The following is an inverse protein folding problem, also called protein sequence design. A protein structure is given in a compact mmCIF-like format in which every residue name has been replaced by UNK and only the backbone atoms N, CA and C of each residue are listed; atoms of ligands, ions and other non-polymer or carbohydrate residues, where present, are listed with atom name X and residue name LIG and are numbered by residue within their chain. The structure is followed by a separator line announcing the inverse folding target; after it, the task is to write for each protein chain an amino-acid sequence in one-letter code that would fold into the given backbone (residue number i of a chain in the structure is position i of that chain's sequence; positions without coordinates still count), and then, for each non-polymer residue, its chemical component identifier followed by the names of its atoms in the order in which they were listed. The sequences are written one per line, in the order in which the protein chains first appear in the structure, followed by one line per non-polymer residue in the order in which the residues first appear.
data_IF_634726672781
#
_entry.id   IF_634726672781
#
_cell.length_a   1.000
_cell.length_b   1.000
_cell.length_c   1.000
_cell.angle_alpha   90.00
_cell.angle_beta   90.00
_cell.angle_gamma   90.00
#
_symmetry.space_group_name_H-M   'P 1'
#
loop_
_entity.id
_entity.type
_entity.pdbx_description
1 polymer ?
#
# COMPACT_ATOMS: atom_id res chain seq x y z
N UNK A 1 -12.54 21.33 3.03
CA UNK A 1 -12.61 20.12 2.09
C UNK A 1 -10.84 19.21 2.73
N UNK A 2 -10.89 18.45 3.07
CA UNK A 2 -9.71 17.89 3.58
C UNK A 2 -9.04 16.95 2.04
N UNK A 3 -8.33 17.79 1.68
CA UNK A 3 -7.60 16.98 0.53
C UNK A 3 -6.42 15.70 0.42
N UNK A 4 -5.47 15.78 1.88
CA UNK A 4 -4.74 15.05 1.64
C UNK A 4 -5.14 13.73 3.12
N UNK A 5 -5.30 12.31 2.87
CA UNK A 5 -5.40 12.08 4.54
C UNK A 5 -3.89 11.12 4.49
N UNK A 6 -3.31 11.02 5.71
CA UNK A 6 -2.48 10.17 5.79
C UNK A 6 -2.26 9.22 7.27
N UNK A 7 -1.78 8.18 6.98
CA UNK A 7 -1.85 6.98 8.05
C UNK A 7 -0.53 6.35 8.20
N UNK A 8 -0.45 6.24 9.36
CA UNK A 8 1.36 6.23 9.82
C UNK A 8 1.27 4.31 9.61
N UNK A 9 2.86 4.40 10.07
CA UNK A 9 4.08 3.06 10.03
C UNK A 9 2.73 2.22 11.19
N UNK A 10 2.47 2.83 12.14
CA UNK A 10 2.00 2.41 13.51
C UNK A 10 0.50 2.78 13.82
N UNK A 11 -0.64 1.44 13.35
CA UNK A 11 -1.71 1.46 13.65
C UNK A 11 -1.93 1.80 15.41
N UNK A 12 -1.86 1.28 16.09
CA UNK A 12 -1.97 1.63 17.41
C UNK A 12 -1.55 2.94 18.02
N UNK A 13 -0.89 3.91 17.03
CA UNK A 13 -0.28 5.19 17.36
C UNK A 13 -1.64 6.15 16.53
N UNK A 14 -2.28 5.72 16.09
CA UNK A 14 -3.74 6.46 15.22
C UNK A 14 -4.66 6.14 15.74
N UNK A 15 -4.96 4.60 16.21
CA UNK A 15 -6.49 4.02 16.59
C UNK A 15 -6.33 5.01 18.27
N UNK A 16 -7.54 5.66 18.72
CA UNK A 16 -7.88 6.43 19.57
C UNK A 16 -8.99 5.60 20.66
N UNK A 17 -9.95 5.14 20.48
CA UNK A 17 -11.12 5.06 20.54
C UNK A 17 -11.02 3.16 20.99
N UNK A 18 -12.11 3.31 22.17
CA UNK A 18 -12.66 1.97 22.49
C UNK A 18 -13.10 0.57 21.66
N UNK A 19 -13.69 1.34 20.78
CA UNK A 19 -15.05 0.88 19.61
C UNK A 19 -13.95 1.07 18.04
N UNK A 20 -13.75 -0.28 17.37
CA UNK A 20 -13.83 0.18 16.05
C UNK A 20 -14.66 1.38 15.12
N UNK A 21 -15.81 0.80 15.35
CA UNK A 21 -16.68 2.15 14.83
C UNK A 21 -16.68 3.53 15.20
N UNK A 22 -15.95 3.56 16.26
CA UNK A 22 -16.24 5.06 16.87
C UNK A 22 -14.61 5.77 16.64
N UNK A 23 -13.39 5.07 16.46
CA UNK A 23 -12.55 5.09 16.11
C UNK A 23 -12.85 5.96 14.57
N UNK A 24 -13.38 5.40 13.54
CA UNK A 24 -13.73 5.75 11.83
C UNK A 24 -14.60 6.66 12.20
N UNK A 25 -15.78 6.74 13.09
CA UNK A 25 -16.28 8.11 13.26
C UNK A 25 -15.18 9.53 13.64
N UNK A 26 -14.38 9.23 14.70
CA UNK A 26 -13.63 10.28 15.49
C UNK A 26 -13.67 11.50 14.71
N UNK A 27 -12.83 11.10 13.27
CA UNK A 27 -12.53 12.68 12.80
C UNK A 27 -13.62 12.93 11.92
N UNK A 28 -14.60 12.60 11.85
CA UNK A 28 -16.39 12.69 10.97
C UNK A 28 -16.52 14.23 12.43
N UNK A 29 -17.09 13.20 13.27
CA UNK A 29 -17.27 14.03 14.89
C UNK A 29 -16.51 15.68 14.84
N UNK A 30 -15.36 15.46 15.28
CA UNK A 30 -13.97 16.49 14.83
C UNK A 30 -14.42 17.96 13.67
N UNK A 31 -15.30 17.00 12.39
CA UNK A 31 -15.31 17.82 11.25
C UNK A 31 -16.81 18.48 11.56
N UNK A 32 -17.84 18.08 12.50
CA UNK A 32 -19.21 18.51 12.44
C UNK A 32 -19.98 17.98 11.62
N UNK A 33 -19.58 16.76 10.61
CA UNK A 33 -20.10 15.87 10.31
C UNK A 33 -21.37 15.89 10.43
N UNK A 34 -23.14 16.22 10.29
CA UNK A 34 -24.04 15.31 10.51
C UNK A 34 -24.15 14.01 10.98
N UNK A 35 -24.82 13.43 12.28
CA UNK A 35 -25.16 12.26 12.63
C UNK A 35 -25.25 11.20 11.59
N UNK A 36 -26.38 11.28 10.61
CA UNK A 36 -26.81 10.31 9.49
C UNK A 36 -25.75 10.43 8.29
N UNK A 37 -25.58 11.34 8.15
CA UNK A 37 -23.95 11.77 6.89
C UNK A 37 -22.66 10.71 7.39
N UNK A 38 -22.38 11.37 8.74
CA UNK A 38 -21.49 10.22 9.69
C UNK A 38 -21.41 8.98 9.62
N UNK A 39 -23.08 8.57 9.96
CA UNK A 39 -23.54 7.10 10.14
C UNK A 39 -22.79 6.23 8.72
N UNK A 40 -23.13 6.95 7.37
CA UNK A 40 -23.32 6.76 6.69
C UNK A 40 -21.46 6.52 6.13
N UNK A 41 -20.40 7.22 5.92
CA UNK A 41 -19.48 7.28 5.70
C UNK A 41 -19.05 6.93 6.26
N UNK A 42 -18.66 6.45 8.08
CA UNK A 42 -18.84 5.22 8.29
C UNK A 42 -18.45 3.74 7.50
N UNK A 43 -19.95 3.46 7.23
CA UNK A 43 -20.33 2.23 7.15
C UNK A 43 -19.35 2.09 5.61
N UNK A 44 -19.36 3.06 4.95
CA UNK A 44 -18.90 2.97 3.68
C UNK A 44 -17.59 2.55 3.61
N UNK A 45 -16.83 3.79 4.56
CA UNK A 45 -15.35 2.98 4.65
C UNK A 45 -15.11 1.98 5.45
N UNK A 46 -16.05 1.54 5.83
CA UNK A 46 -15.69 0.24 6.98
C UNK A 46 -15.52 -0.95 5.63
N UNK A 47 -16.53 -0.66 5.09
CA UNK A 47 -17.20 -1.52 3.87
C UNK A 47 -15.44 -1.85 2.64
N UNK A 48 -15.09 -0.69 2.45
CA UNK A 48 -13.97 -0.38 1.86
C UNK A 48 -12.46 -0.94 1.82
N UNK A 49 -12.33 -0.77 3.32
CA UNK A 49 -11.44 -1.50 4.09
C UNK A 49 -11.66 -2.47 4.69
N UNK A 50 -12.69 -3.68 4.14
CA UNK A 50 -12.87 -4.81 4.31
C UNK A 50 -12.72 -5.20 6.06
N UNK A 51 -13.31 -4.30 6.74
CA UNK A 51 -13.56 -4.43 8.14
C UNK A 51 -15.32 -3.96 8.77
N UNK A 52 -16.14 -4.31 8.17
CA UNK A 52 -17.31 -3.91 8.72
C UNK A 52 -17.56 -4.76 10.14
N UNK A 53 -17.01 -5.88 9.68
CA UNK A 53 -17.79 -7.30 10.70
C UNK A 53 -17.40 -6.78 12.26
N UNK A 54 -15.99 -6.35 11.97
CA UNK A 54 -15.39 -5.67 13.64
C UNK A 54 -16.14 -4.27 14.50
N UNK A 55 -16.94 -4.08 13.33
CA UNK A 55 -17.29 -2.22 13.96
C UNK A 55 -17.82 -2.28 15.26
N UNK A 56 -18.21 -3.41 16.00
CA UNK A 56 -18.12 -3.29 17.45
C UNK A 56 -17.64 -4.15 18.19
N UNK A 57 -16.30 -3.62 17.91
CA UNK A 57 -15.37 -4.99 19.04
C UNK A 57 -14.08 -4.32 18.93
N UNK A 58 -13.56 -4.41 20.13
CA UNK A 58 -12.13 -3.24 20.56
C UNK A 58 -11.50 -3.57 19.70
N UNK A 59 -10.48 -2.59 19.59
CA UNK A 59 -8.77 -2.95 18.59
C UNK A 59 -7.99 -3.29 19.32
N UNK A 60 -7.70 -3.79 20.52
CA UNK A 60 -6.85 -4.28 21.21
C UNK A 60 -7.00 -5.73 20.78
N UNK A 61 -8.50 -5.85 20.19
CA UNK A 61 -8.73 -7.64 19.80
C UNK A 61 -8.72 -8.13 18.47
N UNK A 62 -7.92 -6.87 17.41
CA UNK A 62 -7.47 -6.75 16.31
C UNK A 62 -6.19 -7.30 16.28
N UNK A 63 -5.91 -7.88 14.95
CA UNK A 63 -4.27 -7.99 14.28
C UNK A 63 -3.80 -6.98 13.81
N UNK A 64 -2.74 -6.80 13.87
CA UNK A 64 -2.20 -5.90 12.89
C UNK A 64 -2.60 -5.22 11.85
N UNK A 65 -2.83 -6.35 10.94
CA UNK A 65 -3.53 -6.25 9.63
C UNK A 65 -5.22 -5.59 9.86
N UNK A 66 -5.24 -6.15 10.87
CA UNK A 66 -7.16 -5.51 10.81
C UNK A 66 -7.23 -4.38 11.37
N UNK A 67 -6.02 -3.77 12.52
CA UNK A 67 -5.97 -2.38 12.88
C UNK A 67 -4.54 -1.61 11.94
N UNK A 68 -4.36 -1.73 10.81
CA UNK A 68 -3.83 -1.22 10.23
C UNK A 68 -5.29 -0.73 8.87
N UNK A 69 -6.34 -1.47 8.52
CA UNK A 69 -7.55 -1.68 8.12
C UNK A 69 -8.65 -0.41 8.73
N UNK A 70 -8.45 -0.41 10.02
CA UNK A 70 -9.16 0.90 10.96
C UNK A 70 -8.80 1.99 10.76
N UNK A 71 -7.22 2.56 10.74
CA UNK A 71 -6.35 3.37 10.56
C UNK A 71 -6.86 3.95 8.94
N UNK A 72 -6.89 3.80 7.89
CA UNK A 72 -6.75 3.37 6.39
C UNK A 72 -8.83 4.31 6.89
N UNK A 73 -9.88 3.49 7.37
CA UNK A 73 -11.08 3.22 7.25
C UNK A 73 -11.32 4.90 8.21
N UNK A 74 -10.89 5.03 9.04
CA UNK A 74 -10.76 6.48 9.72
C UNK A 74 -10.41 7.25 8.72
N UNK A 75 -9.23 7.47 7.58
CA UNK A 75 -8.85 8.72 6.76
C UNK A 75 -10.04 8.74 5.74
N UNK A 76 -10.54 7.43 5.35
CA UNK A 76 -11.11 7.11 3.97
C UNK A 76 -12.24 7.71 4.33
N UNK A 77 -13.15 7.79 5.47
CA UNK A 77 -14.14 8.39 6.29
C UNK A 77 -14.60 9.77 5.54
N UNK A 78 -13.12 10.68 5.88
CA UNK A 78 -13.13 11.70 5.45
C UNK A 78 -13.35 12.11 4.14
N UNK A 79 -13.27 11.50 3.57
CA UNK A 79 -13.31 11.51 1.87
C UNK A 79 -12.01 12.73 1.35
N UNK A 80 -10.78 12.16 1.29
CA UNK A 80 -9.70 12.82 0.94
C UNK A 80 -9.56 12.38 -0.57
N UNK A 81 -9.12 13.46 -1.29
CA UNK A 81 -8.50 13.33 -2.97
C UNK A 81 -7.35 12.50 -3.03
N UNK A 82 -6.40 12.49 -1.76
CA UNK A 82 -5.22 11.77 -1.90
C UNK A 82 -5.14 10.93 -0.52
N UNK A 83 -4.75 9.33 -0.31
CA UNK A 83 -4.31 9.20 0.72
C UNK A 83 -2.73 8.76 0.55
N UNK A 84 -1.85 9.36 1.62
CA UNK A 84 -0.63 9.14 2.10
C UNK A 84 -0.41 7.81 2.83
N UNK A 85 0.08 6.37 2.65
CA UNK A 85 0.61 5.65 3.44
C UNK A 85 1.89 5.29 3.68
N UNK A 86 2.52 5.83 4.76
CA UNK A 86 3.99 5.56 5.38
C UNK A 86 4.16 4.42 6.18
N UNK A 87 4.90 3.98 5.19
CA UNK A 87 5.32 2.36 5.82
C UNK A 87 3.84 1.54 6.64
N UNK A 88 2.76 1.80 5.70
CA UNK A 88 1.73 1.16 6.04
C UNK A 88 1.57 -0.73 6.30
N UNK A 89 2.27 -0.94 6.24
CA UNK A 89 2.98 -2.33 5.68
C UNK A 89 4.25 -3.32 6.74
N UNK A 90 4.94 -2.22 6.89
CA UNK A 90 6.14 -2.80 7.30
C UNK A 90 6.07 -3.65 8.81
N UNK A 91 4.78 -3.14 9.23
CA UNK A 91 4.97 -4.46 10.75
C UNK A 91 3.67 -5.38 10.86
N UNK A 92 3.47 -5.81 9.32
CA UNK A 92 2.34 -6.50 9.29
C UNK A 92 3.09 -8.18 9.06
N UNK A 93 2.61 -9.02 8.98
CA UNK A 93 2.87 -10.58 8.46
C UNK A 93 1.73 -10.07 6.96
N UNK A 94 2.70 -11.94 6.61
CA UNK A 94 2.74 -11.73 5.22
C UNK A 94 0.97 -11.67 4.48
N UNK A 95 -0.06 -12.41 5.72
CA UNK A 95 -1.11 -12.20 5.40
C UNK A 95 -1.83 -10.88 5.46
N UNK A 96 -1.59 -9.92 6.28
CA UNK A 96 -1.80 -8.54 7.08
C UNK A 96 -1.74 -8.08 5.86
N UNK A 97 -0.99 -7.82 5.24
CA UNK A 97 -0.01 -7.36 4.06
C UNK A 97 -0.95 -7.30 2.80
N UNK A 98 -1.04 -8.39 2.62
CA UNK A 98 -1.74 -9.18 1.48
C UNK A 98 -2.80 -8.11 1.45
N UNK A 99 -3.92 -8.35 2.91
CA UNK A 99 -5.09 -7.71 3.03
C UNK A 99 -4.99 -5.96 3.00
N UNK A 100 -3.67 -5.53 3.06
CA UNK A 100 -3.81 -4.40 3.29
C UNK A 100 -3.41 -3.66 1.86
N UNK A 101 -2.46 -4.44 1.20
CA UNK A 101 -2.37 -4.54 -0.08
C UNK A 101 -3.84 -4.16 -1.25
N UNK A 102 -4.64 -5.14 -0.88
CA UNK A 102 -5.91 -5.32 -1.46
C UNK A 102 -6.62 -4.19 -1.34
N UNK A 103 -6.60 -3.36 -0.29
CA UNK A 103 -8.00 -1.96 0.36
C UNK A 103 -6.72 -1.36 -0.52
N UNK A 104 -5.80 -0.97 -0.39
CA UNK A 104 -5.05 0.27 -0.94
C UNK A 104 -5.44 -0.56 -3.11
N UNK A 105 -5.29 -1.27 -3.46
CA UNK A 105 -5.78 -1.64 -4.90
C UNK A 105 -7.32 -1.08 -5.10
N UNK A 106 -8.52 -1.44 -4.07
CA UNK A 106 -10.04 -0.87 -4.13
C UNK A 106 -10.29 0.58 -3.98
N UNK A 107 -9.42 0.90 -2.99
CA UNK A 107 -9.64 2.66 -3.30
C UNK A 107 -9.14 3.01 -4.38
N UNK A 108 -7.69 3.10 -5.00
CA UNK A 108 -7.02 3.06 -5.95
C UNK A 108 -8.42 2.89 -6.89
N UNK A 109 -8.87 1.99 -7.42
CA UNK A 109 -9.85 1.65 -8.03
C UNK A 109 -11.42 3.07 -7.89
N UNK A 110 -11.35 3.29 -6.80
CA UNK A 110 -12.71 4.05 -6.02
C UNK A 110 -12.06 5.09 -6.67
N UNK A 111 -10.78 5.88 -7.17
CA UNK A 111 -10.84 6.61 -7.62
C UNK A 111 -9.70 7.93 -6.23
N UNK A 112 -9.31 7.32 -5.83
CA UNK A 112 -8.34 8.26 -4.57
C UNK A 112 -7.38 7.53 -5.11
N UNK A 113 -6.31 8.94 -4.80
CA UNK A 113 -4.91 9.17 -5.43
C UNK A 113 -4.04 8.10 -4.17
N UNK A 114 -3.04 7.52 -4.42
CA UNK A 114 -2.47 6.51 -3.50
C UNK A 114 -0.86 7.12 -3.51
N UNK A 115 -0.41 7.77 -2.41
CA UNK A 115 0.89 7.91 -2.22
C UNK A 115 1.55 7.05 -1.15
N UNK A 116 2.35 5.93 -1.54
CA UNK A 116 2.85 4.83 -0.80
C UNK A 116 4.12 5.19 -0.35
N UNK A 117 4.85 5.17 0.66
CA UNK A 117 5.88 5.22 1.24
C UNK A 117 6.79 3.76 1.83
N UNK A 118 6.77 2.89 1.11
CA UNK A 118 7.65 1.21 1.39
C UNK A 118 8.59 1.36 1.00
N UNK A 119 9.41 0.12 1.85
CA UNK A 119 10.62 -0.47 2.04
C UNK A 119 10.65 -1.70 0.86
N UNK A 120 9.66 -2.13 0.44
CA UNK A 120 9.15 -3.56 0.03
C UNK A 120 9.06 -3.30 -1.38
N UNK A 121 9.99 -3.74 -2.37
CA UNK A 121 9.69 -3.79 -3.54
C UNK A 121 8.78 -4.26 -4.84
N UNK A 122 8.50 -5.44 -4.15
CA UNK A 122 7.31 -5.57 -4.53
C UNK A 122 6.08 -5.11 -4.17
N UNK A 123 5.63 -4.30 -3.85
CA UNK A 123 4.18 -3.10 -3.09
C UNK A 123 4.96 -2.14 -4.20
N UNK A 124 6.21 -1.49 -4.51
CA UNK A 124 6.43 -0.89 -5.29
C UNK A 124 6.14 -0.96 -6.39
N UNK A 125 6.90 -2.38 -6.99
CA UNK A 125 6.47 -2.57 -8.27
C UNK A 125 4.68 -2.87 -8.83
N UNK A 126 4.09 -2.73 -7.76
CA UNK A 126 2.80 -2.59 -8.65
C UNK A 126 1.86 -0.82 -8.30
N UNK A 127 2.77 0.12 -8.82
CA UNK A 127 1.95 1.32 -8.32
C UNK A 127 2.49 1.80 -10.06
N UNK A 128 1.68 2.93 -10.18
CA UNK A 128 1.90 3.11 -11.59
C UNK A 128 2.94 4.25 -12.17
N UNK A 129 3.36 4.76 -10.94
CA UNK A 129 4.90 5.35 -10.63
C UNK A 129 5.59 5.49 -9.74
N UNK A 130 6.89 5.40 -9.47
CA UNK A 130 8.05 5.12 -8.91
C UNK A 130 9.08 6.44 -8.80
N UNK A 131 8.65 7.02 -7.36
CA UNK A 131 9.56 7.97 -6.97
C UNK A 131 10.89 7.48 -6.15
N UNK A 132 12.05 7.00 -6.47
CA UNK A 132 13.41 6.79 -5.60
C UNK A 132 13.95 7.66 -5.00
N UNK A 133 14.01 8.10 -3.80
CA UNK A 133 14.56 9.29 -2.88
C UNK A 133 16.00 8.62 -2.14
N UNK A 134 17.23 9.29 -2.02
CA UNK A 134 18.26 8.85 -1.42
C UNK A 134 18.98 10.56 -0.66
N UNK A 135 18.91 11.12 0.12
CA UNK A 135 19.74 11.91 0.76
C UNK A 135 18.57 13.34 1.08
N UNK A 136 16.99 12.99 0.69
CA UNK A 136 16.67 14.01 1.10
C UNK A 136 15.83 14.53 -0.65
N UNK A 137 16.28 13.80 -1.67
CA UNK A 137 16.32 14.22 -3.42
C UNK A 137 16.25 13.09 -4.00
N UNK A 138 15.38 13.62 -5.02
CA UNK A 138 14.40 12.14 -6.11
C UNK A 138 15.62 12.05 -6.86
N UNK A 139 15.92 10.84 -7.14
CA UNK A 139 17.12 10.40 -8.13
C UNK A 139 16.93 9.51 -8.82
N UNK A 140 15.83 8.84 -8.89
CA UNK A 140 14.96 8.17 -9.96
C UNK A 140 13.25 8.58 -9.68
N UNK A 141 12.85 8.37 -11.33
CA UNK A 141 11.32 8.62 -11.41
C UNK A 141 11.32 7.97 -12.64
N UNK A 142 9.86 7.31 -12.88
CA UNK A 142 9.45 6.42 -13.93
C UNK A 142 8.43 5.24 -13.87
N UNK A 143 8.32 4.53 -14.40
CA UNK A 143 7.22 3.25 -14.23
C UNK A 143 8.15 2.29 -13.41
N UNK A 144 7.54 1.53 -12.92
CA UNK A 144 8.54 0.53 -12.10
C UNK A 144 9.18 -0.36 -12.87
N UNK A 145 8.79 -0.85 -14.22
CA UNK A 145 10.14 -1.19 -15.24
C UNK A 145 10.86 -0.65 -15.50
N UNK A 146 11.05 0.64 -15.62
CA UNK A 146 11.72 1.90 -15.80
C UNK A 146 12.70 1.95 -14.80
N UNK A 147 12.13 2.11 -13.53
CA UNK A 147 13.08 2.09 -12.63
C UNK A 147 13.81 1.00 -11.93
N UNK A 148 13.22 -0.66 -11.91
CA UNK A 148 13.83 -1.90 -11.54
C UNK A 148 14.48 -2.24 -12.71
N UNK A 149 14.39 -2.02 -13.91
CA UNK A 149 15.40 -2.23 -14.63
C UNK A 149 16.94 -1.64 -14.39
N UNK A 150 16.96 -0.48 -14.26
CA UNK A 150 18.54 -0.05 -13.09
C UNK A 150 19.10 -0.95 -11.95
N UNK A 151 19.22 -2.12 -11.90
CA UNK A 151 19.41 -2.75 -10.96
C UNK A 151 20.98 -2.44 -10.33
N UNK A 152 21.79 -2.09 -11.00
CA UNK A 152 22.61 -1.58 -10.25
C UNK A 152 23.16 -0.03 -9.84
N UNK A 153 22.23 0.93 -10.20
CA UNK A 153 21.95 1.86 -10.22
C UNK A 153 21.08 2.14 -8.87
N UNK A 154 20.22 1.47 -8.57
CA UNK A 154 19.40 1.17 -7.53
C UNK A 154 20.51 0.55 -6.55
N UNK A 155 21.24 -0.26 -6.05
CA UNK A 155 22.20 -0.82 -5.65
C UNK A 155 23.07 -0.04 -4.93
N UNK A 156 23.54 1.05 -5.96
CA UNK A 156 24.60 2.49 -5.65
C UNK A 156 23.93 3.02 -4.78
N UNK A 157 22.23 3.32 -4.46
CA UNK A 157 21.83 3.89 -3.29
C UNK A 157 21.48 2.93 -2.01
N UNK A 158 22.19 1.50 -2.11
CA UNK A 158 21.33 0.49 -1.35
C UNK A 158 20.49 0.33 -1.20
N UNK A 159 19.74 0.37 -2.03
CA UNK A 159 18.00 -0.04 -2.64
C UNK A 159 17.88 -1.23 -3.41
N UNK A 160 17.29 -2.25 -2.75
CA UNK A 160 17.00 -3.14 -3.29
C UNK A 160 16.04 -3.36 -4.77
N UNK A 161 16.04 -4.46 -5.32
CA UNK A 161 15.08 -4.57 -6.49
C UNK A 161 14.00 -5.72 -5.76
N UNK A 162 13.10 -5.75 -6.90
CA UNK A 162 11.94 -7.00 -6.72
C UNK A 162 12.75 -8.57 -7.09
N UNK A 163 12.47 -9.20 -5.97
CA UNK A 163 13.39 -10.58 -6.20
C UNK A 163 13.23 -11.10 -7.80
N UNK A 164 11.89 -10.90 -8.24
CA UNK A 164 11.93 -10.91 -9.77
C UNK A 164 13.02 -10.32 -10.96
N UNK A 165 12.94 -9.60 -10.84
CA UNK A 165 13.99 -8.60 -11.50
C UNK A 165 15.52 -9.28 -11.11
N UNK A 166 15.83 -9.22 -10.16
CA UNK A 166 17.10 -10.14 -9.55
C UNK A 166 17.46 -11.25 -10.32
N UNK A 167 15.96 -12.00 -10.02
CA UNK A 167 16.68 -13.51 -10.78
C UNK A 167 16.26 -13.40 -12.46
N UNK A 168 15.28 -12.62 -13.05
CA UNK A 168 16.01 -11.95 -14.52
C UNK A 168 17.09 -11.54 -14.85
N UNK A 169 17.61 -10.84 -13.48
CA UNK A 169 19.48 -10.73 -14.36
C UNK A 169 20.62 -11.37 -14.16
N UNK A 170 19.74 -12.78 -13.38
CA UNK A 170 20.99 -13.67 -13.01
C UNK A 170 20.98 -14.73 -13.99
N UNK A 171 19.96 -14.64 -14.39
CA UNK A 171 19.04 -15.63 -15.78
C UNK A 171 19.86 -15.02 -17.24
N UNK A 172 19.44 -13.76 -17.23
CA UNK A 172 20.40 -13.05 -18.47
C UNK A 172 22.02 -13.29 -18.38
N UNK A 173 23.12 -13.25 -17.27
CA UNK A 173 24.09 -13.35 -16.76
C UNK A 173 24.25 -14.99 -16.94
N UNK A 174 23.62 -15.98 -17.12
CA UNK A 174 23.61 -17.17 -17.54
C UNK A 174 23.52 -17.73 -18.89
N UNK A 175 23.24 -16.63 -19.57
CA UNK A 175 23.01 -17.06 -20.73
C UNK A 175 21.38 -17.06 -21.84
N UNK A 176 20.75 -17.01 -20.30
CA UNK A 176 19.12 -17.01 -20.49
C UNK A 176 18.44 -15.96 -21.59
N UNK A 177 17.80 -15.39 -22.05
CA UNK A 177 17.28 -14.16 -22.35
C UNK A 177 16.55 -13.99 -21.71
N UNK A 178 16.14 -12.91 -20.76
CA UNK A 178 14.96 -12.45 -20.05
C UNK A 178 14.49 -11.19 -20.57
N UNK A 179 12.99 -10.30 -20.90
CA UNK A 179 12.88 -8.91 -21.24
C UNK A 179 13.26 -7.94 -19.97
N UNK A 180 13.78 -7.52 -19.72
CA UNK A 180 14.38 -6.15 -19.36
C UNK A 180 13.10 -5.64 -18.16
N UNK A 181 11.88 -5.53 -18.63
CA UNK A 181 10.88 -5.31 -18.07
C UNK A 181 9.82 -6.67 -17.08
N UNK A 182 10.56 -7.77 -16.87
CA UNK A 182 10.26 -8.64 -16.12
C UNK A 182 10.68 -8.07 -14.71
N UNK A 183 9.61 -7.67 -13.66
CA UNK A 183 9.77 -7.13 -12.48
C UNK A 183 8.60 -7.54 -11.30
N UNK A 184 7.54 -8.52 -11.79
CA UNK A 184 7.12 -9.39 -11.15
C UNK A 184 6.75 -11.17 -11.27
N UNK A 185 7.21 -11.26 -10.30
CA UNK A 185 6.97 -13.31 -10.15
C UNK A 185 6.14 -13.65 -11.38
N UNK A 186 4.72 -13.11 -11.57
CA UNK A 186 4.03 -13.61 -12.98
C UNK A 186 4.47 -13.44 -14.10
N UNK A 187 5.03 -12.35 -14.18
CA UNK A 187 5.89 -11.70 -15.54
C UNK A 187 7.20 -12.81 -15.48
N UNK A 188 8.06 -12.88 -14.79
CA UNK A 188 9.08 -14.04 -14.82
C UNK A 188 8.06 -15.49 -15.31
N UNK A 189 7.47 -15.92 -14.54
CA UNK A 189 6.69 -17.43 -14.93
C UNK A 189 6.27 -17.52 -16.37
N UNK A 190 6.05 -16.06 -16.62
CA UNK A 190 5.53 -16.28 -18.01
C UNK A 190 6.22 -16.20 -18.94
N UNK A 191 7.39 -15.72 -19.03
CA UNK A 191 8.62 -15.86 -19.81
C UNK A 191 9.55 -16.73 -19.60
N UNK A 192 9.66 -17.74 -18.76
CA UNK A 192 10.28 -19.14 -18.38
C UNK A 192 9.45 -19.76 -18.72
N UNK A 193 8.03 -19.88 -19.12
CA UNK A 193 7.18 -21.08 -19.69
C UNK A 193 7.09 -20.82 -21.08
N UNK A 194 7.54 -19.64 -21.68
CA UNK A 194 7.70 -19.48 -23.38
C UNK A 194 8.70 -20.07 -23.76
N UNK A 195 10.35 -20.10 -22.45
CA UNK A 195 11.25 -20.60 -23.41
C UNK A 195 11.43 -22.38 -22.90
N UNK A 196 10.97 -22.55 -22.12
CA UNK A 196 10.43 -24.52 -22.12
C UNK A 196 9.86 -24.81 -23.38
N UNK A 197 8.82 -24.10 -23.91
CA UNK A 197 8.00 -24.72 -25.28
C UNK A 197 9.26 -24.91 -26.24
#
# INVERSE_FOLDING_TARGET
RQTVGMVFQSPDNQIVATVVEEDVAFALENLGVPPEEMRRRVDEAMKMAGIYEYRERAPHNLSGGQKQRVAIAGVVAMRPDCLVLDESTAMLDPHGRAQVMKTIHQLRAAGITIVSITHYMEEAAQADRVLVMSRGRIVMEGTPEQVFSQTEKLHSYHLDVPQAAELRDELVKAGIPMPENVITPEACAEELFKLLK
#
